data_IF_638486389148
#
_entry.id   IF_638486389148
#
_cell.length_a   1.000
_cell.length_b   1.000
_cell.length_c   1.000
_cell.angle_alpha   90.00
_cell.angle_beta   90.00
_cell.angle_gamma   90.00
#
_symmetry.space_group_name_H-M   'P 1'
#
loop_
_entity.id
_entity.type
_entity.pdbx_description
1 polymer ?
#
# COMPACT_ATOMS: atom_id res chain seq x y z
N UNK A 1 29.15 -11.12 51.49
CA UNK A 1 27.47 -11.80 52.46
C UNK A 1 26.67 -11.27 51.39
N UNK A 2 26.22 -12.40 50.91
CA UNK A 2 24.82 -13.35 51.48
C UNK A 2 24.03 -12.39 51.72
N UNK A 3 22.72 -13.47 51.20
CA UNK A 3 21.67 -14.29 51.46
C UNK A 3 20.71 -14.22 50.31
N UNK A 4 21.12 -14.97 49.40
CA UNK A 4 19.95 -16.39 49.46
C UNK A 4 18.51 -16.23 50.51
N UNK A 5 17.16 -16.43 49.55
CA UNK A 5 16.24 -16.82 50.49
C UNK A 5 15.16 -17.16 48.95
N UNK A 6 15.05 -18.36 48.48
CA UNK A 6 14.21 -19.36 48.52
C UNK A 6 12.63 -19.21 49.14
N UNK A 7 11.82 -19.01 48.28
CA UNK A 7 10.34 -19.97 48.76
C UNK A 7 9.67 -19.82 47.19
N UNK A 8 9.69 -20.97 46.52
CA UNK A 8 8.68 -22.66 47.11
C UNK A 8 7.12 -21.65 46.86
N UNK A 9 6.48 -23.15 45.95
CA UNK A 9 4.76 -23.19 46.31
C UNK A 9 4.13 -21.80 44.97
N UNK A 10 3.11 -22.59 44.29
CA UNK A 10 2.64 -23.93 44.64
C UNK A 10 1.94 -23.99 43.16
N UNK A 11 2.03 -26.09 42.99
CA UNK A 11 1.26 -26.69 42.14
C UNK A 11 -0.06 -26.12 42.24
N UNK A 12 -0.89 -25.52 40.85
CA UNK A 12 -2.45 -26.38 41.19
C UNK A 12 -3.02 -25.97 39.53
N UNK A 13 -2.96 -27.59 39.24
CA UNK A 13 -4.43 -27.94 38.50
C UNK A 13 -4.78 -27.43 37.62
N UNK A 14 -3.96 -27.85 36.45
CA UNK A 14 -4.46 -27.99 35.00
C UNK A 14 -5.57 -29.11 34.79
N UNK A 15 -7.25 -28.88 34.87
CA UNK A 15 -7.67 -29.67 34.33
C UNK A 15 -9.36 -29.44 33.59
N UNK A 16 -8.70 -28.21 32.94
CA UNK A 16 -9.79 -27.43 31.85
C UNK A 16 -9.46 -27.67 30.36
N UNK A 17 -8.68 -29.02 29.80
CA UNK A 17 -8.26 -28.88 28.16
C UNK A 17 -9.24 -30.18 27.98
N UNK A 18 -9.89 -30.63 28.37
CA UNK A 18 -10.96 -31.84 27.63
C UNK A 18 -12.20 -31.73 27.17
N UNK A 19 -12.41 -30.24 27.28
CA UNK A 19 -14.27 -29.87 26.64
C UNK A 19 -13.59 -29.27 24.94
N UNK A 20 -12.55 -28.56 25.08
CA UNK A 20 -11.90 -27.71 23.73
C UNK A 20 -12.16 -29.16 22.73
N UNK A 21 -11.34 -29.99 22.97
CA UNK A 21 -10.80 -30.81 21.97
C UNK A 21 -12.42 -31.49 21.44
N UNK A 22 -12.83 -31.33 21.65
CA UNK A 22 -14.88 -32.42 21.66
C UNK A 22 -15.43 -31.57 20.37
N UNK A 23 -15.23 -30.15 20.44
CA UNK A 23 -15.64 -29.00 20.02
C UNK A 23 -15.03 -28.98 18.25
N UNK A 24 -13.76 -29.03 18.14
CA UNK A 24 -13.08 -28.97 17.23
C UNK A 24 -13.11 -30.34 16.24
N UNK A 25 -13.24 -31.46 17.07
CA UNK A 25 -13.32 -32.86 15.70
C UNK A 25 -14.83 -32.41 15.22
N UNK A 26 -15.82 -32.29 15.54
CA UNK A 26 -17.37 -31.84 15.32
C UNK A 26 -17.24 -30.57 14.28
N UNK A 27 -16.67 -29.72 14.56
CA UNK A 27 -16.60 -28.31 13.44
C UNK A 27 -15.61 -28.96 12.08
N UNK A 28 -14.55 -29.85 12.39
CA UNK A 28 -13.72 -30.55 11.56
C UNK A 28 -14.40 -31.31 10.58
N UNK A 29 -15.56 -31.81 10.60
CA UNK A 29 -16.43 -33.33 10.15
C UNK A 29 -17.50 -32.29 9.34
N UNK A 30 -17.98 -31.42 10.04
CA UNK A 30 -19.22 -30.38 9.45
C UNK A 30 -18.90 -29.64 8.36
N UNK A 31 -16.84 -29.32 8.47
CA UNK A 31 -16.29 -28.70 7.29
C UNK A 31 -16.08 -29.19 6.13
N UNK A 32 -15.84 -30.80 5.98
CA UNK A 32 -15.22 -31.33 5.43
C UNK A 32 -16.84 -32.08 4.81
N UNK A 33 -17.84 -32.13 5.12
CA UNK A 33 -19.36 -32.55 4.47
C UNK A 33 -19.18 -31.25 3.40
N UNK A 34 -19.20 -30.02 4.10
CA UNK A 34 -19.50 -28.48 3.22
C UNK A 34 -18.76 -28.85 2.26
N UNK A 35 -17.37 -29.06 2.20
CA UNK A 35 -16.35 -29.14 1.28
C UNK A 35 -16.75 -30.11 0.22
N UNK A 36 -17.21 -31.78 0.19
CA UNK A 36 -17.76 -32.36 -0.50
C UNK A 36 -19.03 -32.06 -1.26
N UNK A 37 -19.96 -31.16 -0.35
CA UNK A 37 -20.71 -30.78 -1.07
C UNK A 37 -21.13 -29.47 -2.21
N UNK A 38 -19.75 -28.62 -2.22
CA UNK A 38 -19.32 -28.01 -3.16
C UNK A 38 -18.69 -28.24 -3.95
N UNK A 39 -17.99 -29.85 -3.59
CA UNK A 39 -17.40 -29.98 -4.90
C UNK A 39 -18.61 -30.66 -5.74
N UNK A 40 -19.47 -31.55 -5.23
CA UNK A 40 -20.49 -32.20 -5.85
C UNK A 40 -21.10 -30.93 -6.43
N UNK A 41 -21.04 -29.90 -6.25
CA UNK A 41 -22.20 -28.96 -6.62
C UNK A 41 -21.30 -28.37 -8.02
N UNK A 42 -20.15 -28.32 -7.66
CA UNK A 42 -19.17 -28.15 -9.18
C UNK A 42 -18.89 -29.07 -10.20
N UNK A 43 -18.98 -30.51 -10.16
CA UNK A 43 -19.35 -31.47 -11.07
C UNK A 43 -20.66 -31.22 -12.07
N UNK A 44 -22.14 -30.79 -11.24
CA UNK A 44 -23.34 -30.80 -11.36
C UNK A 44 -23.35 -30.09 -12.35
N UNK A 45 -22.51 -28.77 -12.42
CA UNK A 45 -22.25 -27.54 -13.07
C UNK A 45 -21.54 -27.36 -14.26
N UNK A 46 -20.57 -28.33 -14.41
CA UNK A 46 -19.79 -28.77 -15.52
C UNK A 46 -20.34 -28.88 -16.44
N UNK A 47 -21.58 -29.75 -16.74
CA UNK A 47 -22.57 -30.09 -18.01
C UNK A 47 -23.59 -29.32 -18.51
N UNK A 48 -23.99 -28.32 -17.56
CA UNK A 48 -25.13 -26.92 -18.14
C UNK A 48 -23.99 -25.71 -18.59
N UNK A 49 -22.66 -25.54 -18.65
CA UNK A 49 -22.23 -24.53 -19.06
C UNK A 49 -21.60 -24.96 -20.55
N UNK A 50 -21.99 -25.58 -21.16
CA UNK A 50 -22.36 -25.72 -22.21
C UNK A 50 -23.43 -25.43 -23.42
N UNK A 51 -24.70 -25.32 -22.39
CA UNK A 51 -26.18 -25.26 -23.21
C UNK A 51 -26.37 -23.88 -22.97
N UNK A 52 -25.30 -22.90 -22.29
CA UNK A 52 -25.96 -21.20 -22.25
C UNK A 52 -24.84 -20.78 -22.62
N UNK A 53 -23.47 -21.25 -23.82
CA UNK A 53 -22.98 -20.26 -24.15
C UNK A 53 -24.07 -19.28 -25.28
N UNK A 54 -23.57 -17.57 -24.79
CA UNK A 54 -24.67 -16.56 -25.63
C UNK A 54 -23.22 -16.14 -26.18
N UNK A 55 -23.22 -16.92 -27.53
CA UNK A 55 -21.92 -16.68 -28.55
C UNK A 55 -22.00 -14.80 -28.75
N UNK A 56 -23.23 -14.47 -28.99
CA UNK A 56 -23.25 -12.99 -29.06
C UNK A 56 -22.48 -12.11 -28.04
N UNK A 57 -22.95 -12.22 -26.89
CA UNK A 57 -22.54 -11.69 -25.34
C UNK A 57 -20.66 -11.89 -25.81
N UNK A 58 -20.28 -12.98 -26.14
CA UNK A 58 -18.60 -13.23 -26.12
C UNK A 58 -18.14 -12.20 -27.11
N UNK A 59 -18.78 -12.43 -28.38
CA UNK A 59 -18.64 -11.66 -29.75
C UNK A 59 -18.41 -10.04 -28.97
N UNK A 60 -18.95 -9.66 -27.92
CA UNK A 60 -19.36 -8.04 -27.77
C UNK A 60 -17.68 -8.28 -27.13
N UNK A 61 -17.49 -8.90 -26.13
CA UNK A 61 -16.60 -8.89 -25.34
C UNK A 61 -15.59 -8.66 -26.18
N UNK A 62 -14.94 -9.95 -27.08
CA UNK A 62 -14.00 -9.79 -27.86
C UNK A 62 -14.13 -8.82 -28.26
N UNK A 63 -15.01 -7.50 -28.94
CA UNK A 63 -14.88 -6.66 -29.85
C UNK A 63 -14.34 -5.36 -28.86
N UNK A 64 -14.76 -5.38 -27.49
CA UNK A 64 -14.44 -4.72 -26.69
C UNK A 64 -13.88 -5.19 -25.82
N UNK A 65 -12.51 -4.88 -25.39
CA UNK A 65 -11.00 -4.62 -24.79
C UNK A 65 -11.24 -4.26 -23.01
N UNK A 66 -12.58 -3.16 -23.45
CA UNK A 66 -12.20 -2.39 -21.73
C UNK A 66 -13.48 -3.13 -20.81
N UNK A 67 -14.26 -3.66 -21.80
CA UNK A 67 -15.95 -4.43 -21.09
C UNK A 67 -15.69 -5.50 -20.93
N UNK A 68 -14.62 -6.39 -21.80
CA UNK A 68 -13.87 -7.59 -21.51
C UNK A 68 -12.63 -7.60 -19.99
N UNK A 69 -12.34 -6.77 -19.66
CA UNK A 69 -11.22 -6.90 -18.50
C UNK A 69 -12.21 -6.19 -17.45
N UNK A 70 -13.06 -5.21 -17.61
CA UNK A 70 -14.23 -5.30 -16.29
C UNK A 70 -15.02 -6.45 -16.11
N UNK A 71 -15.74 -7.39 -16.58
CA UNK A 71 -16.45 -8.61 -16.62
C UNK A 71 -15.11 -9.55 -15.99
N UNK A 72 -13.57 -9.75 -16.71
CA UNK A 72 -12.71 -10.28 -16.32
C UNK A 72 -12.76 -9.89 -14.46
N UNK A 73 -12.75 -8.49 -14.19
CA UNK A 73 -12.21 -8.09 -12.84
C UNK A 73 -13.69 -8.46 -11.88
N UNK A 74 -14.90 -8.23 -12.59
CA UNK A 74 -15.82 -9.01 -11.74
C UNK A 74 -16.62 -10.01 -11.41
N UNK A 75 -16.09 -10.73 -12.22
CA UNK A 75 -16.90 -12.29 -12.27
C UNK A 75 -16.08 -13.64 -12.86
N UNK A 76 -14.48 -13.07 -13.77
CA UNK A 76 -14.57 -14.45 -13.96
C UNK A 76 -12.87 -14.32 -13.51
N UNK A 77 -12.93 -13.43 -12.56
CA UNK A 77 -11.00 -13.41 -12.16
C UNK A 77 -10.87 -14.20 -10.70
N UNK A 78 -10.00 -15.24 -10.52
CA UNK A 78 -9.98 -15.79 -9.02
C UNK A 78 -10.02 -14.65 -7.95
N UNK A 79 -10.60 -15.49 -6.63
CA UNK A 79 -10.35 -14.50 -5.79
C UNK A 79 -8.92 -13.67 -5.57
N UNK A 80 -7.74 -14.20 -6.11
CA UNK A 80 -6.58 -13.74 -5.73
C UNK A 80 -6.17 -12.96 -6.33
N UNK A 81 -6.86 -12.54 -7.68
CA UNK A 81 -6.46 -11.49 -8.41
C UNK A 81 -7.72 -9.92 -8.22
N UNK A 82 -8.67 -10.57 -7.45
CA UNK A 82 -9.68 -9.73 -6.92
C UNK A 82 -9.55 -8.84 -5.55
N UNK A 83 -8.49 -9.63 -4.90
CA UNK A 83 -7.72 -8.99 -3.67
C UNK A 83 -6.58 -8.28 -4.23
N UNK A 84 -6.06 -8.98 -5.36
CA UNK A 84 -4.85 -7.99 -6.07
C UNK A 84 -5.00 -6.79 -6.31
N UNK A 85 -6.43 -6.44 -6.98
CA UNK A 85 -7.36 -5.17 -7.65
C UNK A 85 -7.58 -4.22 -6.42
N UNK A 86 -7.94 -4.78 -5.28
CA UNK A 86 -8.50 -3.98 -4.25
C UNK A 86 -7.19 -3.60 -3.42
N UNK A 87 -5.81 -4.22 -3.44
CA UNK A 87 -4.56 -3.80 -3.14
C UNK A 87 -4.01 -3.27 -3.58
N UNK A 88 -4.24 -3.18 -5.29
CA UNK A 88 -3.93 -2.00 -5.69
C UNK A 88 -4.22 -0.58 -5.63
N UNK A 89 -5.84 -0.23 -5.49
CA UNK A 89 -6.57 0.72 -4.44
C UNK A 89 -6.16 1.14 -3.32
N UNK A 90 -6.01 0.28 -2.72
CA UNK A 90 -5.13 1.21 -1.24
C UNK A 90 -3.93 1.03 -1.59
N UNK A 91 -2.96 0.63 -1.82
CA UNK A 91 -1.78 1.06 -2.14
C UNK A 91 -1.77 2.64 -3.00
N UNK A 92 -2.27 3.24 -3.73
CA UNK A 92 -2.42 4.36 -4.70
C UNK A 92 -3.14 5.09 -3.34
N UNK A 93 -4.31 4.90 -2.65
CA UNK A 93 -4.66 5.92 -1.57
C UNK A 93 -3.25 5.88 -0.68
N UNK A 94 -2.48 4.92 -0.17
CA UNK A 94 -1.62 5.26 0.32
C UNK A 94 -0.57 6.24 0.05
N UNK A 95 -0.02 6.02 -0.77
CA UNK A 95 0.81 6.94 -2.34
C UNK A 95 0.27 7.99 -2.15
N UNK A 96 -0.89 8.40 -2.06
CA UNK A 96 -1.35 9.52 -2.51
C UNK A 96 -1.16 10.29 -0.99
N UNK A 97 -1.42 9.80 0.12
CA UNK A 97 -1.19 10.49 1.28
C UNK A 97 -0.08 10.78 1.87
N UNK A 98 0.57 9.73 1.88
CA UNK A 98 1.93 10.00 1.57
C UNK A 98 2.62 11.29 0.76
N UNK A 99 2.52 11.52 -0.14
CA UNK A 99 2.67 12.39 -0.89
C UNK A 99 2.65 13.73 -0.37
N UNK A 100 0.87 13.75 0.02
CA UNK A 100 0.15 14.74 0.92
C UNK A 100 1.13 15.69 1.95
N UNK A 101 1.29 14.35 3.04
CA UNK A 101 2.38 14.19 3.65
C UNK A 101 3.75 15.15 3.41
N UNK A 102 4.45 14.45 2.16
CA UNK A 102 5.55 14.90 1.81
C UNK A 102 5.72 16.77 1.06
N UNK A 103 4.44 16.67 0.81
CA UNK A 103 4.23 18.03 0.53
C UNK A 103 4.33 19.38 1.34
N UNK A 104 3.88 18.95 2.77
CA UNK A 104 3.63 19.46 4.20
C UNK A 104 5.22 19.40 4.68
N UNK A 105 5.88 18.46 4.59
CA UNK A 105 7.45 18.61 5.17
C UNK A 105 8.14 19.57 4.30
N UNK A 106 8.09 19.19 3.07
CA UNK A 106 9.14 20.17 2.16
C UNK A 106 8.96 21.60 2.37
N UNK A 107 7.33 21.98 2.71
CA UNK A 107 6.91 23.52 2.74
C UNK A 107 8.00 23.50 4.08
N UNK A 108 7.94 22.56 5.70
CA UNK A 108 8.32 22.62 6.98
C UNK A 108 10.04 22.91 6.24
N UNK A 109 10.39 22.25 5.42
CA UNK A 109 12.23 22.48 4.98
C UNK A 109 12.59 23.84 4.55
N UNK A 110 11.22 24.23 3.76
CA UNK A 110 11.82 25.72 2.82
C UNK A 110 11.67 26.75 4.21
N UNK A 111 10.87 26.48 5.23
CA UNK A 111 10.78 27.75 5.96
C UNK A 111 11.70 27.76 7.27
N UNK A 112 12.47 26.47 7.38
CA UNK A 112 13.58 26.47 8.22
C UNK A 112 14.76 27.15 7.38
N UNK A 113 14.78 26.34 6.27
CA UNK A 113 16.11 27.37 5.46
C UNK A 113 15.82 28.94 5.73
N UNK A 114 14.54 29.19 5.23
CA UNK A 114 14.01 30.58 5.72
C UNK A 114 14.67 31.42 7.00
N UNK A 115 14.10 30.97 8.13
CA UNK A 115 14.80 31.24 9.33
C UNK A 115 16.09 31.30 9.26
N UNK A 116 16.86 30.21 8.95
CA UNK A 116 18.03 29.88 9.21
C UNK A 116 18.89 31.36 8.41
N UNK A 117 18.70 31.30 7.24
CA UNK A 117 18.88 33.14 6.78
C UNK A 117 18.86 34.08 7.36
N UNK A 118 17.68 33.79 7.63
CA UNK A 118 17.33 35.30 8.48
C UNK A 118 17.97 35.49 9.65
N UNK A 119 18.20 34.70 10.81
CA UNK A 119 19.17 34.71 11.40
C UNK A 119 20.54 34.45 11.62
N UNK A 120 20.77 34.28 10.33
CA UNK A 120 22.50 34.29 9.68
C UNK A 120 22.60 36.13 9.50
N UNK A 121 21.64 36.64 9.19
CA UNK A 121 21.78 38.54 8.89
C UNK A 121 21.72 39.11 10.20
N UNK A 122 21.03 38.46 10.86
CA UNK A 122 20.83 38.84 12.30
C UNK A 122 22.04 38.79 12.98
N UNK A 123 22.88 37.58 12.86
CA UNK A 123 23.94 37.54 13.58
C UNK A 123 25.21 38.33 13.00
N UNK A 124 25.06 38.69 11.54
CA UNK A 124 26.53 39.18 11.08
C UNK A 124 25.99 40.75 11.28
N UNK A 125 24.37 41.18 11.38
CA UNK A 125 24.50 42.68 11.82
C UNK A 125 24.73 42.96 13.27
N UNK A 126 24.13 42.05 14.01
CA UNK A 126 24.90 41.95 15.48
C UNK A 126 26.45 41.56 16.09
N UNK A 127 26.93 40.98 14.86
CA UNK A 127 28.92 41.27 14.94
C UNK A 127 29.30 42.72 14.92
N UNK A 128 28.40 43.16 13.72
CA UNK A 128 28.77 44.50 13.46
C UNK A 128 28.39 45.89 14.10
N UNK A 129 27.45 45.65 14.92
CA UNK A 129 27.32 46.45 16.19
C UNK A 129 28.10 46.40 17.59
N UNK A 130 28.52 45.20 17.96
CA UNK A 130 29.37 44.65 18.60
C UNK A 130 30.84 45.54 17.87
N UNK A 131 31.30 45.33 16.86
CA UNK A 131 32.49 46.14 16.95
C UNK A 131 32.52 47.10 16.58
N UNK A 132 31.53 47.89 15.99
CA UNK A 132 31.36 49.42 16.29
C UNK A 132 31.57 50.10 17.65
N UNK A 133 30.50 49.10 18.54
CA UNK A 133 30.84 49.54 19.97
C UNK A 133 32.14 49.66 20.99
N UNK A 134 32.73 48.55 20.17
CA UNK A 134 34.50 48.38 20.72
C UNK A 134 35.24 49.52 20.22
N UNK A 135 34.98 49.80 19.18
CA UNK A 135 35.67 51.28 18.57
C UNK A 135 35.54 52.23 19.48
N UNK A 136 34.12 52.77 19.55
CA UNK A 136 33.15 54.18 20.02
C UNK A 136 33.43 54.13 21.40
N UNK A 137 34.41 52.74 22.28
CA UNK A 137 34.04 52.93 23.49
C UNK A 137 32.76 53.17 24.53
N UNK A 138 31.83 52.69 23.86
CA UNK A 138 30.24 53.08 24.15
C UNK A 138 30.35 51.97 25.56
N UNK A 139 29.56 52.31 26.51
CA UNK A 139 29.29 51.65 28.07
C UNK A 139 29.60 50.01 27.63
N UNK A 140 30.74 49.69 29.02
CA UNK A 140 30.85 48.39 29.04
C UNK A 140 29.56 47.02 29.20
N UNK A 141 28.37 47.65 29.41
CA UNK A 141 27.01 47.15 29.59
C UNK A 141 26.64 46.58 28.38
N UNK A 142 26.19 47.61 27.06
CA UNK A 142 26.15 47.21 26.14
C UNK A 142 26.60 46.57 25.39
N UNK A 143 28.09 46.48 25.04
CA UNK A 143 28.44 45.67 24.79
C UNK A 143 28.58 43.90 25.63
N UNK A 144 28.38 44.13 26.77
CA UNK A 144 27.98 42.32 27.14
C UNK A 144 26.58 41.83 27.31
N UNK A 145 25.72 43.14 26.32
CA UNK A 145 24.29 42.59 26.27
C UNK A 145 24.87 41.84 24.84
N UNK A 146 25.47 42.60 23.90
CA UNK A 146 25.48 42.11 22.31
C UNK A 146 26.03 40.78 22.46
N UNK A 147 27.21 40.25 23.29
CA UNK A 147 27.69 38.86 23.63
C UNK A 147 26.68 38.21 23.69
N UNK A 148 25.81 38.79 24.73
CA UNK A 148 24.76 37.47 25.54
C UNK A 148 23.54 37.08 24.05
N UNK A 149 23.49 38.58 23.72
CA UNK A 149 22.54 38.41 22.36
C UNK A 149 23.32 37.19 21.55
N UNK A 150 24.18 37.57 20.59
CA UNK A 150 24.91 36.77 20.01
C UNK A 150 25.47 35.47 20.71
N UNK A 151 25.29 35.00 21.60
CA UNK A 151 25.68 33.48 21.90
C UNK A 151 23.99 32.89 21.81
N UNK A 152 22.76 33.53 21.92
CA UNK A 152 21.53 33.16 22.05
C UNK A 152 20.94 32.76 20.36
N UNK A 153 21.55 33.84 19.39
CA UNK A 153 21.69 33.41 18.17
C UNK A 153 22.22 32.65 17.94
N UNK A 154 23.60 32.28 18.15
CA UNK A 154 24.36 31.14 17.82
C UNK A 154 23.89 29.51 18.25
N UNK A 155 22.93 29.72 19.49
CA UNK A 155 22.52 28.38 20.19
C UNK A 155 20.97 28.17 19.16
N UNK A 156 20.30 28.92 18.97
CA UNK A 156 18.99 29.34 17.82
C UNK A 156 19.73 29.02 16.83
N UNK A 157 20.41 29.23 15.99
CA UNK A 157 21.22 28.24 14.54
C UNK A 157 21.59 27.26 14.71
N UNK A 158 21.77 26.48 15.73
CA UNK A 158 21.93 25.02 16.21
C UNK A 158 21.02 24.10 16.11
N UNK A 159 19.57 24.38 17.10
CA UNK A 159 18.71 23.95 17.45
C UNK A 159 17.81 23.97 15.99
N UNK A 160 17.80 24.93 15.04
CA UNK A 160 17.49 25.20 13.36
C UNK A 160 17.76 24.24 12.62
N UNK A 161 19.33 24.11 12.52
CA UNK A 161 20.15 22.56 12.07
C UNK A 161 19.49 21.69 12.29
N UNK A 162 19.63 21.32 13.77
CA UNK A 162 18.94 19.78 13.80
C UNK A 162 17.66 19.88 13.40
N UNK A 163 16.51 20.38 13.52
CA UNK A 163 15.80 20.01 13.16
C UNK A 163 14.87 20.46 11.37
N UNK A 164 15.90 20.89 10.93
CA UNK A 164 16.44 20.72 9.49
C UNK A 164 16.89 19.60 9.45
N UNK A 165 17.88 18.85 9.68
CA UNK A 165 18.16 17.75 9.36
C UNK A 165 17.17 16.60 9.62
N UNK A 166 16.61 16.72 10.67
CA UNK A 166 15.04 15.87 10.72
C UNK A 166 14.23 15.59 9.80
N UNK A 167 14.08 17.02 9.51
CA UNK A 167 12.70 17.45 8.62
C UNK A 167 13.40 16.80 7.07
N UNK A 168 14.51 17.11 6.53
CA UNK A 168 15.20 16.49 5.22
C UNK A 168 15.41 15.06 5.25
N UNK A 169 15.70 14.09 6.80
CA UNK A 169 16.16 12.71 6.95
C UNK A 169 14.32 12.29 6.43
N UNK A 170 12.86 12.60 7.27
CA UNK A 170 11.93 12.65 6.89
C UNK A 170 11.09 12.52 5.76
N UNK A 171 11.92 13.68 5.27
CA UNK A 171 11.39 13.51 3.86
C UNK A 171 11.89 12.63 2.59
N UNK A 172 13.45 12.71 2.73
CA UNK A 172 13.82 11.17 2.13
C UNK A 172 13.21 10.16 2.69
N UNK A 173 12.57 9.53 3.80
CA UNK A 173 12.14 8.57 4.28
C UNK A 173 10.62 8.61 3.53
N UNK A 174 9.95 9.56 3.60
CA UNK A 174 8.26 9.43 2.84
C UNK A 174 8.38 9.18 1.42
N UNK A 175 9.91 9.53 1.20
CA UNK A 175 9.35 9.34 -0.15
C UNK A 175 10.20 7.76 -0.90
N UNK A 176 11.33 7.64 0.02
CA UNK A 176 11.29 6.10 -0.23
C UNK A 176 10.34 5.23 0.08
N UNK A 177 8.88 5.47 1.08
CA UNK A 177 7.65 4.71 0.77
C UNK A 177 6.76 5.05 0.51
N UNK A 178 6.78 6.46 -0.67
CA UNK A 178 5.79 6.25 -1.92
C UNK A 178 6.23 5.81 -2.97
N UNK A 179 8.04 5.56 -3.13
CA UNK A 179 8.82 4.63 -4.63
C UNK A 179 8.08 3.01 -3.92
N UNK A 180 7.67 2.84 -2.57
CA UNK A 180 8.01 1.29 -2.32
C UNK A 180 6.06 0.86 -2.80
N UNK A 181 5.43 1.59 -2.52
CA UNK A 181 3.77 1.99 -2.91
C UNK A 181 3.94 1.52 -4.62
N UNK A 182 3.91 2.75 -5.00
CA UNK A 182 4.57 2.65 -6.37
C UNK A 182 5.22 1.27 -7.37
N UNK A 183 6.12 0.98 -6.74
CA UNK A 183 6.56 -0.60 -6.84
C UNK A 183 5.68 -1.46 -7.17
N UNK A 184 5.14 -1.90 -5.74
CA UNK A 184 3.72 -2.56 -5.50
C UNK A 184 2.67 -2.88 -6.47
N UNK A 185 1.97 -1.82 -6.83
CA UNK A 185 1.28 -1.24 -7.79
C UNK A 185 1.44 -1.49 -8.88
N UNK A 186 2.24 -1.36 -9.38
CA UNK A 186 3.59 -1.77 -10.65
C UNK A 186 3.39 -3.30 -10.67
N UNK A 187 3.74 -4.01 -9.92
CA UNK A 187 3.98 -5.55 -9.72
C UNK A 187 2.25 -6.06 -9.70
N UNK A 188 1.74 -5.83 -9.05
CA UNK A 188 0.41 -5.90 -8.81
C UNK A 188 -0.68 -5.67 -10.63
N UNK A 189 -0.58 -4.82 -10.90
CA UNK A 189 -0.84 -3.96 -12.03
C UNK A 189 -0.45 -5.17 -13.07
N UNK A 190 0.96 -5.60 -13.43
CA UNK A 190 1.21 -6.69 -14.16
C UNK A 190 0.94 -8.05 -13.79
N UNK A 191 0.53 -8.52 -12.70
CA UNK A 191 0.59 -10.09 -12.60
C UNK A 191 -1.50 -9.93 -13.07
N UNK A 192 -2.04 -8.72 -12.65
CA UNK A 192 -3.60 -8.84 -13.22
C UNK A 192 -3.71 -8.45 -14.79
N UNK A 193 -2.83 -7.92 -15.48
CA UNK A 193 -2.99 -7.53 -17.12
C UNK A 193 -2.32 -8.96 -17.65
N UNK A 194 -1.11 -9.96 -16.63
CA UNK A 194 -0.86 -10.84 -17.34
C UNK A 194 -2.39 -12.08 -16.99
N UNK A 195 -3.16 -12.04 -16.17
CA UNK A 195 -4.02 -12.82 -15.99
C UNK A 195 -4.98 -12.99 -16.82
N UNK A 196 -5.44 -11.33 -17.11
CA UNK A 196 -6.59 -11.05 -18.02
C UNK A 196 -5.88 -11.10 -19.88
N UNK A 197 -5.15 -10.94 -20.18
CA UNK A 197 -4.36 -11.76 -21.08
C UNK A 197 -4.78 -13.43 -21.37
N UNK A 198 -4.30 -13.77 -20.76
CA UNK A 198 -4.55 -15.60 -20.55
C UNK A 198 -6.02 -15.62 -20.48
N UNK A 199 -6.39 -15.37 -20.04
CA UNK A 199 -8.11 -15.23 -19.76
C UNK A 199 -8.90 -14.52 -21.22
N UNK A 200 -8.80 -13.83 -21.79
CA UNK A 200 -8.95 -13.29 -22.77
C UNK A 200 -8.41 -14.19 -23.93
N UNK A 201 -7.15 -14.49 -24.31
CA UNK A 201 -6.90 -15.53 -25.26
C UNK A 201 -7.41 -17.23 -25.14
N UNK A 202 -8.25 -17.32 -24.42
CA UNK A 202 -8.88 -18.28 -23.92
C UNK A 202 -10.27 -18.36 -24.40
N UNK A 203 -10.85 -17.10 -23.91
CA UNK A 203 -12.22 -16.13 -24.53
C UNK A 203 -12.15 -15.91 -26.46
N UNK A 204 -11.33 -15.66 -26.71
CA UNK A 204 -10.98 -15.54 -28.16
C UNK A 204 -11.09 -17.32 -28.70
N UNK A 205 -10.35 -17.99 -27.90
CA UNK A 205 -10.33 -19.75 -28.64
C UNK A 205 -11.72 -20.36 -28.64
N UNK A 206 -12.32 -19.98 -27.43
CA UNK A 206 -13.54 -20.01 -27.40
C UNK A 206 -14.92 -19.85 -28.08
N UNK A 207 -14.32 -18.36 -28.68
CA UNK A 207 -15.73 -17.82 -29.45
C UNK A 207 -15.59 -18.05 -31.11
N UNK A 208 -14.12 -18.61 -31.38
CA UNK A 208 -13.64 -19.43 -32.75
C UNK A 208 -14.09 -20.61 -32.42
N UNK A 209 -14.26 -21.46 -31.66
CA UNK A 209 -14.56 -22.81 -31.69
C UNK A 209 -16.58 -22.95 -32.11
N UNK A 210 -17.08 -21.92 -31.26
CA UNK A 210 -18.33 -22.19 -31.32
C UNK A 210 -18.98 -21.64 -32.49
N UNK A 211 -17.96 -20.62 -32.78
CA UNK A 211 -18.69 -19.46 -34.28
C UNK A 211 -18.29 -20.63 -35.70
N UNK A 212 -17.28 -21.51 -35.12
CA UNK A 212 -17.27 -22.80 -36.20
C UNK A 212 -17.56 -24.08 -36.09
N UNK A 213 -18.60 -24.49 -35.09
CA UNK A 213 -19.64 -24.93 -34.92
C UNK A 213 -21.12 -24.58 -35.65
N UNK A 214 -21.37 -23.36 -34.83
CA UNK A 214 -22.50 -22.89 -35.65
C UNK A 214 -22.67 -23.02 -37.40
N UNK A 215 -21.51 -22.93 -37.87
CA UNK A 215 -21.45 -22.70 -38.91
C UNK A 215 -21.67 -24.01 -39.97
N UNK A 216 -20.90 -25.04 -39.30
CA UNK A 216 -21.06 -26.71 -39.70
C UNK A 216 -22.34 -27.37 -38.94
N UNK A 217 -23.26 -26.57 -38.20
CA UNK A 217 -24.30 -26.82 -38.08
C UNK A 217 -25.47 -26.22 -39.36
N UNK A 218 -25.45 -24.87 -39.51
CA UNK A 218 -25.70 -24.83 -40.78
C UNK A 218 -25.76 -25.41 -42.13
N UNK A 219 -24.72 -25.82 -42.34
CA UNK A 219 -24.26 -26.65 -43.65
C UNK A 219 -25.27 -27.90 -43.40
N UNK A 220 -24.75 -28.68 -42.52
CA UNK A 220 -25.58 -30.29 -42.04
C UNK A 220 -27.06 -29.96 -42.47
N UNK A 221 -27.48 -28.53 -41.88
CA UNK A 221 -28.96 -28.63 -42.24
C UNK A 221 -29.50 -28.17 -43.79
N UNK A 222 -28.54 -27.51 -44.27
CA UNK A 222 -28.50 -27.16 -45.75
C UNK A 222 -28.46 -28.32 -46.54
N UNK A 223 -27.62 -29.22 -46.38
CA UNK A 223 -27.12 -30.48 -47.24
C UNK A 223 -28.44 -31.67 -46.90
N UNK A 224 -28.69 -31.16 -45.96
CA UNK A 224 -30.09 -32.55 -45.44
C UNK A 224 -31.49 -32.12 -46.11
N UNK A 225 -32.13 -31.18 -46.69
CA UNK A 225 -32.99 -30.61 -46.99
C UNK A 225 -32.76 -30.78 -48.99
#
# INVERSE_FOLDING_TARGET
DSTSDDDDDDDDDDDENDENNRNTIEENETMKEEERKVKNKKNDNEDNEAENFNLEYYRSLVRDKKLAFNVFLCRESSADIQHLSKTVDENEQKKTSTVAVSSLVRERVLALKSSFNELRTTIETTRLQKEASRLNRSSETSFADLVVHERRLLEKIRSLKLEHRCAVGELKRLKQIAQSYDANVQKSRSTIKRAFECWFLDLLARVKFFANAEALRIVSVLDGA
#
